data_IF_603839665609
#
_entry.id   IF_603839665609
#
_cell.length_a   1.000
_cell.length_b   1.000
_cell.length_c   1.000
_cell.angle_alpha   90.00
_cell.angle_beta   90.00
_cell.angle_gamma   90.00
#
_symmetry.space_group_name_H-M   'P 1'
#
loop_
_entity.id
_entity.type
_entity.pdbx_description
1 polymer ?
#
# COMPACT_ATOMS: atom_id res chain seq x y z
N UNK A 1 -27.00 51.75 16.43
CA UNK A 1 -26.00 51.89 15.02
C UNK A 1 -24.93 50.89 15.15
N UNK A 2 -25.34 49.75 14.58
CA UNK A 2 -23.94 48.82 14.52
C UNK A 2 -23.01 48.92 13.41
N UNK A 3 -21.99 48.53 13.82
CA UNK A 3 -21.03 48.33 12.87
C UNK A 3 -20.84 46.30 12.78
N UNK A 4 -21.35 46.57 11.42
CA UNK A 4 -21.37 44.86 10.90
C UNK A 4 -20.08 45.09 9.89
N UNK A 5 -19.65 44.37 10.95
CA UNK A 5 -17.92 43.70 10.34
C UNK A 5 -17.85 43.15 9.15
N UNK A 6 -17.43 43.07 8.01
CA UNK A 6 -16.20 42.16 7.27
C UNK A 6 -16.52 40.52 7.35
N UNK A 7 -17.08 39.79 6.70
CA UNK A 7 -16.38 38.74 6.90
C UNK A 7 -17.19 37.52 5.31
N UNK A 8 -16.49 38.21 4.68
CA UNK A 8 -16.66 37.01 2.86
C UNK A 8 -16.43 35.77 3.70
N UNK A 9 -17.58 34.49 3.80
CA UNK A 9 -17.34 33.52 3.75
C UNK A 9 -16.50 32.44 2.47
N UNK A 10 -15.35 32.64 2.79
CA UNK A 10 -14.47 32.00 1.55
C UNK A 10 -13.96 30.57 2.09
N UNK A 11 -15.18 29.46 2.45
CA UNK A 11 -14.94 28.44 2.78
C UNK A 11 -14.72 27.12 2.12
N UNK A 12 -13.65 27.45 0.83
CA UNK A 12 -13.81 26.82 -0.40
C UNK A 12 -12.88 27.31 -1.82
N UNK A 13 -11.63 28.12 -0.88
CA UNK A 13 -10.35 28.39 -1.86
C UNK A 13 -9.53 26.71 -2.74
N UNK A 14 -9.23 26.96 -3.75
CA UNK A 14 -8.62 26.27 -4.24
C UNK A 14 -7.46 25.85 -3.16
N UNK A 15 -6.88 26.97 -2.50
CA UNK A 15 -5.49 26.55 -1.94
C UNK A 15 -5.66 26.02 -0.68
N UNK A 16 -7.06 26.28 -0.42
CA UNK A 16 -7.21 25.55 0.95
C UNK A 16 -7.66 24.00 0.67
N UNK A 17 -8.24 23.50 -0.37
CA UNK A 17 -8.12 22.05 -1.09
C UNK A 17 -7.18 21.30 -0.81
N UNK A 18 -6.31 22.17 -1.41
CA UNK A 18 -4.93 21.78 -1.94
C UNK A 18 -4.27 21.20 -0.11
N UNK A 19 -3.96 22.09 0.70
CA UNK A 19 -3.91 21.83 1.64
C UNK A 19 -4.54 20.90 2.42
N UNK A 20 -5.79 20.36 2.50
CA UNK A 20 -6.46 19.39 3.27
C UNK A 20 -6.18 18.21 2.47
N UNK A 21 -6.20 18.51 1.06
CA UNK A 21 -5.51 17.19 0.90
C UNK A 21 -4.27 16.47 0.78
N UNK A 22 -2.78 17.48 1.35
CA UNK A 22 -2.07 17.07 1.82
C UNK A 22 -1.66 17.08 3.14
N UNK A 23 -2.83 16.62 4.17
CA UNK A 23 -3.18 16.42 5.67
C UNK A 23 -3.42 15.10 5.57
N UNK A 24 -2.26 14.41 5.80
CA UNK A 24 -2.15 13.04 5.96
C UNK A 24 -3.02 12.81 7.92
N UNK A 25 -4.43 11.29 7.83
CA UNK A 25 -4.59 11.06 9.10
C UNK A 25 -3.92 10.47 9.88
N UNK A 26 -3.39 11.39 10.42
CA UNK A 26 -2.69 11.46 11.66
C UNK A 26 -3.15 11.45 13.01
N UNK A 27 -3.02 10.40 13.83
CA UNK A 27 -3.41 10.10 15.22
C UNK A 27 -2.27 10.46 16.07
N UNK A 28 -2.41 11.91 16.87
CA UNK A 28 -1.40 11.58 18.07
C UNK A 28 -1.53 10.92 19.37
N UNK A 29 -0.85 9.43 19.43
CA UNK A 29 -0.56 8.84 20.59
C UNK A 29 0.59 9.08 21.22
N UNK A 30 0.76 9.14 22.36
CA UNK A 30 1.43 9.49 23.29
C UNK A 30 2.60 10.28 23.11
N UNK A 31 2.25 11.03 22.31
CA UNK A 31 3.08 12.57 21.85
C UNK A 31 3.77 12.46 20.60
N UNK A 32 3.36 11.58 19.87
CA UNK A 32 3.93 10.78 18.47
C UNK A 32 2.88 10.75 17.61
N UNK A 33 3.11 11.39 16.31
CA UNK A 33 2.09 11.78 15.48
C UNK A 33 2.36 10.09 14.58
N UNK A 34 1.06 9.01 14.57
CA UNK A 34 1.03 8.17 14.02
C UNK A 34 0.53 7.74 13.13
N UNK A 35 0.55 7.77 11.86
CA UNK A 35 0.16 8.08 10.55
C UNK A 35 -0.70 7.07 10.01
N UNK A 36 -2.20 7.06 10.63
CA UNK A 36 -3.01 5.84 10.56
C UNK A 36 -3.41 5.52 9.13
N UNK A 37 -3.47 6.18 8.11
CA UNK A 37 -3.46 6.43 6.38
C UNK A 37 -2.47 5.31 6.04
N UNK A 38 -1.17 5.48 6.29
CA UNK A 38 -0.13 4.84 5.91
C UNK A 38 -0.03 3.31 6.20
N UNK A 39 -0.43 3.01 7.54
CA UNK A 39 -0.66 1.82 8.32
C UNK A 39 -1.93 1.37 7.78
N UNK A 40 -2.49 1.52 7.36
CA UNK A 40 -3.77 0.77 7.46
C UNK A 40 -3.48 0.20 5.19
N UNK A 41 -3.07 1.22 4.41
CA UNK A 41 -2.40 0.87 3.41
C UNK A 41 -1.89 -0.24 3.00
N UNK A 42 -0.80 0.16 3.75
CA UNK A 42 0.70 -0.97 3.90
C UNK A 42 -0.08 -2.26 4.62
N UNK A 43 -0.79 -2.50 5.65
CA UNK A 43 -1.55 -3.83 6.20
C UNK A 43 -2.70 -4.48 5.05
N UNK A 44 -3.70 -3.44 4.47
CA UNK A 44 -4.70 -4.06 3.23
C UNK A 44 -3.57 -4.65 1.69
N UNK A 45 -2.36 -4.04 1.66
CA UNK A 45 -2.18 -4.53 0.28
C UNK A 45 -0.99 -5.37 0.62
N UNK A 46 -0.33 -5.63 1.73
CA UNK A 46 0.62 -6.42 2.40
C UNK A 46 -0.25 -8.05 2.72
N UNK A 47 -1.49 -8.35 3.12
CA UNK A 47 -3.07 -8.95 3.77
C UNK A 47 -2.75 -9.14 2.16
N UNK A 48 -3.42 -8.64 0.98
CA UNK A 48 -4.07 -8.75 0.10
C UNK A 48 -2.86 -9.71 -1.06
N UNK A 49 -1.83 -8.61 -0.97
CA UNK A 49 -0.29 -9.70 -1.54
C UNK A 49 -0.35 -11.13 -1.24
N UNK A 50 -0.01 -11.13 0.39
CA UNK A 50 -0.31 -12.58 0.86
C UNK A 50 -1.42 -13.58 0.78
N UNK A 51 -2.72 -12.94 0.75
CA UNK A 51 -3.82 -13.75 0.55
C UNK A 51 -3.55 -14.51 -0.91
N UNK A 52 -3.37 -13.26 -2.29
CA UNK A 52 -3.23 -13.99 -3.74
C UNK A 52 -1.91 -15.06 -4.10
N UNK A 53 -1.15 -14.39 -3.13
CA UNK A 53 0.36 -16.25 -3.39
C UNK A 53 -0.38 -17.30 -2.62
N UNK A 54 -1.26 -17.07 -1.79
CA UNK A 54 -1.89 -18.16 -0.54
C UNK A 54 -2.83 -18.70 -1.93
N UNK A 55 -3.95 -18.37 -2.45
CA UNK A 55 -4.86 -18.74 -3.05
C UNK A 55 -4.28 -19.00 -3.95
N UNK A 56 -3.38 -18.84 -4.80
CA UNK A 56 -2.84 -19.60 -6.44
C UNK A 56 -1.66 -20.51 -5.42
N UNK A 57 -0.64 -20.64 -4.52
CA UNK A 57 -0.38 -21.70 -4.13
C UNK A 57 -0.99 -23.11 -3.65
N UNK A 58 -2.48 -22.76 -3.19
CA UNK A 58 -3.40 -24.02 -3.28
C UNK A 58 -4.09 -24.19 -4.05
N UNK A 59 -3.76 -23.62 -5.08
CA UNK A 59 -4.53 -24.03 -6.18
C UNK A 59 -3.51 -24.62 -7.73
N UNK A 60 -2.02 -24.45 -7.13
CA UNK A 60 -1.00 -24.66 -7.59
C UNK A 60 -1.22 -26.91 -8.13
N UNK A 61 -1.01 -26.85 -9.58
CA UNK A 61 -0.80 -28.55 -10.30
C UNK A 61 0.48 -28.34 -10.45
N UNK A 62 1.05 -29.54 -10.24
CA UNK A 62 2.46 -30.26 -11.11
C UNK A 62 1.99 -30.69 -12.41
N UNK A 63 1.00 -30.66 -13.39
CA UNK A 63 0.58 -30.95 -14.61
C UNK A 63 0.60 -29.98 -15.67
N UNK A 64 -0.46 -29.57 -16.05
CA UNK A 64 -0.85 -28.17 -17.11
C UNK A 64 -1.07 -27.20 -16.56
N UNK A 65 -0.09 -26.24 -15.80
CA UNK A 65 -0.98 -25.07 -15.09
C UNK A 65 -1.92 -24.11 -15.77
N UNK A 66 -2.89 -23.52 -15.20
CA UNK A 66 -4.03 -22.69 -15.86
C UNK A 66 -3.41 -21.34 -16.05
N UNK A 67 -4.46 -20.51 -16.86
CA UNK A 67 -3.76 -19.64 -17.10
C UNK A 67 -3.51 -18.22 -16.01
N UNK A 68 -4.15 -18.07 -14.99
CA UNK A 68 -3.60 -17.87 -13.97
C UNK A 68 -2.57 -17.75 -13.19
N UNK A 69 -2.44 -19.20 -12.78
CA UNK A 69 -1.47 -20.11 -12.27
C UNK A 69 0.32 -19.65 -12.98
N UNK A 70 -0.19 -19.71 -14.77
CA UNK A 70 0.95 -19.61 -15.05
C UNK A 70 1.28 -17.89 -15.01
N UNK A 71 0.59 -16.64 -14.68
CA UNK A 71 0.71 -16.00 -14.77
C UNK A 71 1.71 -15.60 -13.22
N UNK A 72 1.17 -16.15 -12.39
CA UNK A 72 2.23 -16.16 -10.93
C UNK A 72 3.24 -16.86 -10.98
N UNK A 73 3.58 -18.12 -11.53
CA UNK A 73 4.63 -18.80 -11.57
C UNK A 73 5.62 -18.11 -12.23
N UNK A 74 5.83 -17.20 -13.54
CA UNK A 74 6.36 -16.05 -14.26
C UNK A 74 6.79 -14.82 -12.96
N UNK A 75 5.54 -14.87 -12.01
CA UNK A 75 6.27 -13.42 -11.72
C UNK A 75 7.00 -13.85 -10.73
N UNK A 76 6.66 -14.76 -9.82
CA UNK A 76 7.72 -15.91 -8.97
C UNK A 76 8.52 -16.16 -9.37
N UNK A 77 9.30 -16.71 -10.88
CA UNK A 77 10.45 -16.87 -11.24
C UNK A 77 10.96 -15.52 -11.78
N UNK A 78 10.88 -14.79 -12.15
CA UNK A 78 11.22 -13.46 -12.12
C UNK A 78 11.67 -12.59 -10.93
N UNK A 79 11.13 -12.87 -9.90
CA UNK A 79 11.44 -12.54 -8.15
C UNK A 79 12.51 -13.14 -7.87
N UNK A 80 12.56 -14.92 -8.24
CA UNK A 80 13.52 -15.80 -7.62
C UNK A 80 15.06 -15.16 -8.80
N UNK A 81 14.82 -15.05 -9.67
CA UNK A 81 16.24 -14.79 -10.92
C UNK A 81 16.93 -13.42 -10.22
N UNK A 82 15.86 -12.65 -9.98
CA UNK A 82 16.10 -11.25 -9.33
C UNK A 82 17.20 -11.37 -7.94
N UNK A 83 16.49 -12.01 -7.14
CA UNK A 83 17.16 -12.58 -5.44
C UNK A 83 18.72 -13.52 -6.23
N UNK A 84 18.12 -14.32 -6.76
CA UNK A 84 19.81 -15.16 -7.13
C UNK A 84 20.95 -14.16 -7.71
N UNK A 85 20.65 -13.58 -8.54
CA UNK A 85 21.32 -12.51 -9.03
C UNK A 85 22.18 -11.32 -7.82
N UNK A 86 21.15 -11.24 -6.65
CA UNK A 86 21.57 -10.03 -5.74
C UNK A 86 22.37 -10.70 -4.83
N UNK A 87 21.91 -12.26 -4.30
CA UNK A 87 22.55 -12.65 -3.21
C UNK A 87 23.25 -13.99 -3.92
N UNK A 88 24.45 -14.12 -4.13
CA UNK A 88 25.65 -15.38 -4.35
C UNK A 88 25.34 -16.02 -3.04
N UNK A 89 24.79 -16.34 -2.05
CA UNK A 89 25.21 -16.95 -1.11
C UNK A 89 25.00 -18.63 -1.01
N UNK A 90 26.03 -19.34 -0.80
CA UNK A 90 26.20 -20.28 -0.37
C UNK A 90 24.76 -21.13 0.70
N UNK A 91 24.30 -22.29 0.03
CA UNK A 91 22.64 -22.71 0.96
C UNK A 91 23.09 -23.91 2.03
N UNK A 92 24.32 -24.20 2.32
CA UNK A 92 24.00 -25.27 3.23
C UNK A 92 24.09 -25.02 4.88
N UNK A 93 22.75 -25.25 5.14
CA UNK A 93 22.23 -25.34 6.55
C UNK A 93 21.30 -26.42 6.34
#
# INVERSE_FOLDING_TARGET
MSPEQSGETSGGGLTEYIVHHLTHWKVQVLGHDFHLDSWLVALIVGALGSLLLYSQARKATSGVPSKPQAFVEMVVEFVDSQVKDTFHGDRRF
#
